data_IF_698573877946
#
_entry.id   IF_698573877946
#
_cell.length_a   1.000
_cell.length_b   1.000
_cell.length_c   1.000
_cell.angle_alpha   90.00
_cell.angle_beta   90.00
_cell.angle_gamma   90.00
#
_symmetry.space_group_name_H-M   'P 1'
#
loop_
_entity.id
_entity.type
_entity.pdbx_description
1 polymer ?
#
# COMPACT_ATOMS: atom_id res chain seq x y z
N UNK A 1 13.75 8.31 4.34
CA UNK A 1 14.35 9.25 4.15
C UNK A 1 13.60 11.15 3.95
N UNK A 2 14.24 12.03 4.15
CA UNK A 2 13.58 13.50 5.00
C UNK A 2 12.95 13.57 3.07
N UNK A 3 13.04 13.07 2.21
CA UNK A 3 12.67 13.92 1.00
C UNK A 3 10.83 13.58 1.26
N UNK A 4 11.16 11.80 1.76
CA UNK A 4 9.76 11.31 1.31
C UNK A 4 8.83 11.58 2.49
N UNK A 5 9.89 12.15 3.62
CA UNK A 5 8.91 12.58 5.16
C UNK A 5 8.55 13.84 4.95
N UNK A 6 9.30 15.31 3.99
CA UNK A 6 8.93 16.08 3.82
C UNK A 6 7.91 16.02 2.90
N UNK A 7 7.64 15.24 2.14
CA UNK A 7 6.28 15.21 0.78
C UNK A 7 4.94 14.32 1.47
N UNK A 8 5.05 13.49 2.31
CA UNK A 8 4.03 12.42 2.48
C UNK A 8 3.67 13.20 3.84
N UNK A 9 4.48 13.79 4.79
CA UNK A 9 3.76 13.88 6.08
C UNK A 9 4.20 13.33 7.31
N UNK A 10 3.27 13.40 7.98
CA UNK A 10 3.27 12.65 9.37
C UNK A 10 2.92 11.06 8.58
N UNK A 11 2.47 10.38 8.02
CA UNK A 11 2.55 9.03 7.50
C UNK A 11 3.20 8.81 7.29
N UNK A 12 4.23 9.61 7.24
CA UNK A 12 6.08 8.98 6.89
C UNK A 12 6.42 8.12 7.49
N UNK A 13 6.30 7.86 9.09
CA UNK A 13 6.39 7.32 10.45
C UNK A 13 7.02 5.72 9.64
N UNK A 14 5.55 5.50 8.98
CA UNK A 14 5.46 4.19 8.36
C UNK A 14 6.62 3.62 7.80
N UNK A 15 7.25 4.61 7.03
CA UNK A 15 8.63 4.74 5.85
C UNK A 15 7.58 4.05 4.87
N UNK A 16 6.55 4.34 4.46
CA UNK A 16 5.51 4.23 3.17
C UNK A 16 5.74 5.22 1.98
N UNK A 17 5.52 4.93 0.91
CA UNK A 17 5.65 5.83 -0.30
C UNK A 17 4.23 6.79 -0.60
N UNK A 18 4.03 7.73 -0.99
CA UNK A 18 2.58 8.33 -1.30
C UNK A 18 2.67 8.98 -2.39
N UNK A 19 1.17 9.37 -2.80
CA UNK A 19 0.67 10.41 -3.85
C UNK A 19 0.42 11.14 -2.99
N UNK A 20 0.73 12.39 -3.82
CA UNK A 20 0.28 13.80 -3.60
C UNK A 20 -0.72 14.71 -4.49
N UNK A 21 -1.32 14.67 -4.28
CA UNK A 21 -2.77 15.67 -5.28
C UNK A 21 -1.99 17.42 -5.77
N UNK A 22 -1.59 17.42 -4.70
CA UNK A 22 -0.43 18.33 -5.04
C UNK A 22 0.48 18.89 -6.09
N UNK A 23 0.39 19.00 -7.21
CA UNK A 23 1.12 18.33 -8.86
C UNK A 23 1.25 17.40 -9.10
N UNK A 24 0.46 16.77 -8.21
CA UNK A 24 0.15 15.71 -9.14
C UNK A 24 1.38 14.42 -8.98
N UNK A 25 1.55 14.19 -8.33
CA UNK A 25 3.24 13.68 -8.07
C UNK A 25 2.86 12.41 -7.21
N UNK A 26 3.75 11.03 -7.09
CA UNK A 26 4.46 10.29 -6.98
C UNK A 26 5.63 9.97 -6.16
N UNK A 27 5.41 9.73 -4.75
CA UNK A 27 6.63 10.07 -3.84
C UNK A 27 7.01 8.70 -3.52
N UNK A 28 8.44 8.24 -3.91
CA UNK A 28 8.56 6.66 -3.58
C UNK A 28 9.62 6.70 -2.28
N UNK A 29 9.48 5.76 -1.59
CA UNK A 29 10.25 5.52 -0.59
C UNK A 29 11.46 5.18 -0.90
N UNK A 30 12.77 5.40 -1.00
CA UNK A 30 13.60 4.90 -1.73
C UNK A 30 14.00 3.46 -0.73
N UNK A 31 14.04 3.50 1.05
CA UNK A 31 13.97 2.18 1.97
C UNK A 31 13.48 0.75 0.84
N UNK A 32 11.96 1.33 1.18
CA UNK A 32 10.77 0.52 0.70
C UNK A 32 11.19 -0.06 -0.98
N UNK A 33 11.54 0.66 -1.87
CA UNK A 33 12.31 0.41 -2.94
C UNK A 33 13.32 -0.40 -2.98
N UNK A 34 14.34 -0.18 -2.46
CA UNK A 34 15.39 -1.35 -2.16
C UNK A 34 15.29 -2.01 -1.47
N UNK A 35 14.38 -2.09 -0.70
CA UNK A 35 14.33 -4.04 0.29
C UNK A 35 13.21 -3.91 0.50
N UNK A 36 12.26 -3.91 -0.38
CA UNK A 36 10.56 -4.06 -0.45
C UNK A 36 10.51 -4.19 1.02
N UNK A 37 9.17 -4.74 0.99
CA UNK A 37 8.19 -5.67 2.05
C UNK A 37 8.34 -6.82 2.47
N UNK A 38 7.98 -6.97 3.76
CA UNK A 38 8.09 -8.42 4.79
C UNK A 38 7.08 -9.80 3.66
N UNK A 39 5.25 -8.74 3.27
CA UNK A 39 4.63 -9.37 2.79
C UNK A 39 4.63 -9.35 1.01
N UNK A 40 5.74 -8.97 0.77
CA UNK A 40 5.97 -9.96 -0.83
C UNK A 40 7.38 -10.46 -0.96
N UNK A 41 7.28 -11.39 1.06
CA UNK A 41 7.94 -12.72 1.08
C UNK A 41 9.76 -12.39 0.07
N UNK A 42 9.88 -11.32 0.09
CA UNK A 42 11.76 -11.42 -0.29
C UNK A 42 11.63 -10.93 -2.35
N UNK A 43 10.57 -11.23 -2.83
CA UNK A 43 10.28 -10.66 -4.12
C UNK A 43 10.15 -9.16 -4.58
N UNK A 44 11.36 -8.87 -4.61
CA UNK A 44 11.49 -7.31 -4.82
C UNK A 44 10.72 -6.83 -6.22
N UNK A 45 11.00 -7.87 -7.22
CA UNK A 45 10.44 -7.40 -8.40
C UNK A 45 9.11 -7.30 -8.43
N UNK A 46 8.08 -8.15 -7.58
CA UNK A 46 6.83 -7.81 -7.39
C UNK A 46 6.76 -7.03 -6.46
N UNK A 47 7.41 -6.41 -5.61
CA UNK A 47 6.76 -5.08 -4.84
C UNK A 47 7.14 -4.23 -5.24
N UNK A 48 8.07 -3.89 -6.09
CA UNK A 48 8.42 -2.62 -7.05
C UNK A 48 7.04 -2.55 -7.72
N UNK A 49 6.39 -3.65 -8.64
CA UNK A 49 5.12 -3.51 -9.62
C UNK A 49 4.18 -2.94 -8.76
N UNK A 50 4.04 -3.66 -7.15
CA UNK A 50 2.91 -3.30 -6.16
C UNK A 50 3.10 -1.53 -6.12
N UNK A 51 4.22 -0.93 -5.64
CA UNK A 51 4.48 -0.01 -5.48
C UNK A 51 3.72 0.81 -5.91
N UNK A 52 4.71 0.94 -7.25
CA UNK A 52 4.30 2.31 -8.73
C UNK A 52 2.33 1.40 -9.06
N UNK A 53 2.08 0.61 -9.35
CA UNK A 53 0.41 0.40 -9.36
C UNK A 53 -0.26 1.12 -8.54
N UNK A 54 -0.33 0.86 -7.44
CA UNK A 54 -0.43 1.60 -5.58
C UNK A 54 -0.85 3.06 -6.06
N UNK A 55 0.56 3.83 -6.40
CA UNK A 55 0.61 5.00 -5.71
C UNK A 55 0.27 5.16 -7.72
N UNK A 56 0.10 4.96 -8.54
CA UNK A 56 -0.10 5.19 -9.95
C UNK A 56 -1.99 4.81 -9.70
N UNK A 57 -2.49 4.30 -8.92
CA UNK A 57 -3.91 4.17 -8.86
C UNK A 57 -4.63 5.59 -8.38
N UNK A 58 -4.27 6.03 -6.85
CA UNK A 58 -4.00 6.70 -6.79
C UNK A 58 -4.47 8.24 -7.82
N UNK A 59 -2.76 8.21 -8.33
CA UNK A 59 -2.74 9.60 -9.45
C UNK A 59 -4.33 9.27 -10.39
N UNK A 60 -5.20 8.51 -10.48
CA UNK A 60 -5.75 8.22 -11.76
C UNK A 60 -7.27 8.37 -11.24
N UNK A 61 -7.24 8.73 -9.41
CA UNK A 61 -8.56 8.94 -9.38
C UNK A 61 -9.30 7.92 -8.03
N UNK A 62 -8.19 6.45 -7.93
CA UNK A 62 -8.23 5.84 -6.61
C UNK A 62 -7.77 6.08 -5.24
N UNK A 63 -8.71 7.02 -5.01
CA UNK A 63 -8.33 8.13 -3.68
C UNK A 63 -8.18 7.12 -2.47
N UNK A 64 -9.23 6.35 -1.82
CA UNK A 64 -9.13 5.66 -1.27
C UNK A 64 -8.43 4.05 -1.14
N UNK A 65 -8.03 3.43 -0.08
CA UNK A 65 -7.32 2.40 0.16
C UNK A 65 -8.65 1.14 0.06
N UNK A 66 -8.63 0.39 -0.11
CA UNK A 66 -9.11 -1.03 -0.02
C UNK A 66 -8.58 -2.05 0.89
N UNK A 67 -9.63 -2.67 0.98
CA UNK A 67 -9.74 -3.95 2.68
C UNK A 67 -9.78 -4.94 1.64
N UNK A 68 -8.75 -6.28 2.49
CA UNK A 68 -8.77 -8.07 1.98
C UNK A 68 -10.84 -8.24 1.84
N UNK A 69 -10.96 -8.15 1.03
CA UNK A 69 -12.33 -8.68 0.54
C UNK A 69 -12.35 -10.28 0.78
N UNK A 70 -11.52 -11.19 1.18
CA UNK A 70 -12.08 -12.43 1.47
C UNK A 70 -11.04 -13.03 1.96
N UNK A 71 -10.92 -14.41 2.87
CA UNK A 71 -9.34 -15.37 3.32
C UNK A 71 -9.10 -15.72 2.24
N UNK A 72 -7.75 -15.62 1.88
CA UNK A 72 -7.26 -16.14 0.73
C UNK A 72 -7.27 -15.64 -0.60
N UNK A 73 -8.18 -14.47 -0.75
CA UNK A 73 -8.25 -14.03 -2.06
C UNK A 73 -6.90 -13.03 -2.31
N UNK A 74 -6.80 -12.39 -3.72
CA UNK A 74 -5.76 -11.60 -4.17
C UNK A 74 -5.88 -10.05 -3.47
N UNK A 75 -5.05 -9.97 -2.76
CA UNK A 75 -5.44 -8.35 -1.60
C UNK A 75 -5.08 -7.26 -3.16
N UNK A 76 -6.51 -6.48 -3.16
CA UNK A 76 -6.59 -5.35 -3.71
C UNK A 76 -5.45 -4.74 -3.99
N UNK A 77 -5.33 -3.97 -5.57
CA UNK A 77 -3.52 -3.41 -5.33
C UNK A 77 -3.98 -1.74 -4.61
N UNK A 78 -4.82 -1.38 -4.20
CA UNK A 78 -5.43 -0.39 -3.50
C UNK A 78 -5.25 -0.79 -1.90
N UNK A 79 -4.45 -1.87 -1.32
CA UNK A 79 -4.66 -2.25 -0.48
C UNK A 79 -3.56 -1.62 0.21
N UNK A 80 -3.18 -1.33 1.77
CA UNK A 80 -1.71 -1.07 1.67
C UNK A 80 -0.58 -2.48 2.21
N UNK A 81 -0.46 -3.06 0.92
CA UNK A 81 0.30 -4.39 1.13
C UNK A 81 1.70 -4.59 2.01
N UNK A 82 2.26 -2.99 1.78
CA UNK A 82 3.23 -2.63 2.21
C UNK A 82 3.55 -3.20 4.12
N UNK A 83 2.38 -2.65 4.18
CA UNK A 83 2.18 -2.64 5.89
C UNK A 83 1.58 -4.28 6.32
N UNK A 84 0.97 -4.64 5.86
CA UNK A 84 -0.05 -5.93 6.13
C UNK A 84 -0.92 -6.54 5.06
N UNK A 85 -0.85 -7.60 5.13
CA UNK A 85 -1.65 -8.80 4.43
C UNK A 85 -3.37 -8.94 4.87
N UNK A 86 -3.44 -8.48 6.27
CA UNK A 86 -4.50 -8.83 7.30
C UNK A 86 -5.18 -7.57 7.43
N UNK A 87 -6.84 -7.30 7.37
CA UNK A 87 -7.45 -6.39 7.91
C UNK A 87 -7.40 -5.78 8.81
N UNK A 88 -7.66 -7.14 9.83
CA UNK A 88 -7.01 -6.50 11.85
C UNK A 88 -6.04 -5.63 12.04
N UNK A 89 -4.59 -6.53 11.57
CA UNK A 89 -3.60 -5.71 11.52
C UNK A 89 -3.40 -4.60 11.25
N UNK A 90 -4.15 -4.37 9.71
CA UNK A 90 -4.16 -2.79 9.08
C UNK A 90 -5.22 -1.82 10.22
N UNK A 91 -6.17 -2.37 10.90
CA UNK A 91 -7.18 -1.61 11.54
C UNK A 91 -5.94 -1.48 12.65
N UNK A 92 -5.69 -1.89 13.43
CA UNK A 92 -4.56 -1.78 14.92
C UNK A 92 -3.82 -0.88 14.32
N UNK A 93 -2.83 -0.84 13.35
CA UNK A 93 -2.21 0.45 12.86
C UNK A 93 -3.03 1.59 12.95
N UNK A 94 -3.82 1.55 12.03
CA UNK A 94 -4.69 2.93 11.87
C UNK A 94 -5.85 2.67 11.69
N UNK A 95 -7.07 2.60 12.95
CA UNK A 95 -8.34 2.82 13.22
C UNK A 95 -9.67 3.39 12.05
N UNK A 96 -8.76 4.60 11.68
CA UNK A 96 -9.21 5.62 11.17
C UNK A 96 -9.24 5.44 9.46
N UNK A 97 -8.66 3.83 9.26
CA UNK A 97 -8.45 3.94 7.88
C UNK A 97 -10.06 2.77 7.39
N UNK A 98 -9.90 2.64 6.27
CA UNK A 98 -10.98 1.28 5.58
C UNK A 98 -10.73 -0.28 5.83
N UNK A 99 -10.16 -0.18 6.76
CA UNK A 99 -9.75 -1.89 7.24
C UNK A 99 -10.47 -1.77 8.45
N UNK A 100 -11.75 -3.25 8.23
CA UNK A 100 -12.84 -3.69 9.05
C UNK A 100 -11.80 -4.85 9.63
N UNK A 101 -12.41 -4.66 11.35
CA UNK A 101 -11.92 -5.40 12.36
C UNK A 101 -12.38 -7.39 11.90
N UNK A 102 -11.80 -8.03 10.75
CA UNK A 102 -12.50 -8.93 10.84
C UNK A 102 -11.61 -10.46 10.42
N UNK A 103 -10.26 -10.05 10.75
CA UNK A 103 -8.96 -10.95 10.55
C UNK A 103 -8.90 -11.62 8.93
N UNK A 104 -9.66 -11.17 7.56
CA UNK A 104 -8.98 -11.88 6.89
C UNK A 104 -7.98 -11.64 6.31
N UNK A 105 -7.53 -12.12 6.04
CA UNK A 105 -5.73 -12.22 5.23
C UNK A 105 -5.69 -12.39 3.97
N UNK A 106 -5.36 -12.09 2.70
CA UNK A 106 -5.54 -11.80 1.50
C UNK A 106 -4.04 -12.52 0.60
N UNK A 107 -3.84 -12.74 -0.23
CA UNK A 107 -2.29 -12.76 -1.08
C UNK A 107 -1.75 -12.06 -1.89
N UNK A 108 -0.56 -11.58 -1.51
CA UNK A 108 -0.08 -10.25 -1.59
C UNK A 108 -0.10 -10.62 -3.75
N UNK A 109 -0.75 -9.32 -4.09
CA UNK A 109 -1.28 -9.13 -5.66
C UNK A 109 -0.57 -7.54 -6.28
N UNK A 110 0.09 -7.36 -6.49
CA UNK A 110 1.07 -6.00 -7.66
C UNK A 110 -0.06 -5.62 -8.30
N UNK A 111 -0.93 -6.51 -8.96
CA UNK A 111 -1.65 -6.02 -10.35
C UNK A 111 -3.06 -5.38 -9.91
N UNK A 112 -3.68 -4.55 -10.64
CA UNK A 112 -5.01 -3.80 -10.52
C UNK A 112 -6.08 -5.18 -10.94
N UNK A 113 -5.80 -5.94 -11.40
CA UNK A 113 -7.10 -6.87 -11.51
C UNK A 113 -6.82 -8.55 -10.44
N UNK A 114 -8.27 -9.03 -10.37
CA UNK A 114 -8.98 -9.25 -11.07
C UNK A 114 -10.13 -8.34 -11.51
N UNK A 115 -9.91 -7.05 -11.31
CA UNK A 115 -10.75 -5.62 -11.07
C UNK A 115 -9.91 -4.68 -10.95
N UNK A 116 -10.32 -3.55 -11.40
CA UNK A 116 -9.78 -2.42 -10.90
C UNK A 116 -10.36 -1.91 -9.93
#
# INVERSE_FOLDING_TARGET
>A
PAATHAACGSDIAMETSCFTSEGNRVVLNESRWVRGATTFQGDLGLYRQYLINHEVGHSIGYAKHEPCGGQGQLAPVMMQQTLNLNNSELYKIDPGEVYPDNNLTCSLNPWPYPFA
#
